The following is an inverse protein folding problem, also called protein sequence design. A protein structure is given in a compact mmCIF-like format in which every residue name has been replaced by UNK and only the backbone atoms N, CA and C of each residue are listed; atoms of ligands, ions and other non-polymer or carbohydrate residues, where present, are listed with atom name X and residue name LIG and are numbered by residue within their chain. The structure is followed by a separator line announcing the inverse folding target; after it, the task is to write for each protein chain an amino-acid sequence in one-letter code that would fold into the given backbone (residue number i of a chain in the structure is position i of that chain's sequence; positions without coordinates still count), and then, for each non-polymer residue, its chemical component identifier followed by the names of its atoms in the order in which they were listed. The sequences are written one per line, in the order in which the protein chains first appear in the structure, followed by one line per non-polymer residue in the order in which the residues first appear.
data_IF_479480203984
#
_entry.id   IF_479480203984
#
_cell.length_a   1.000
_cell.length_b   1.000
_cell.length_c   1.000
_cell.angle_alpha   90.00
_cell.angle_beta   90.00
_cell.angle_gamma   90.00
#
_symmetry.space_group_name_H-M   'P 1'
#
loop_
_entity.id
_entity.type
_entity.pdbx_description
1 polymer ?
#
# COMPACT_ATOMS: atom_id res chain seq x y z
N UNK A 1 -10.40 -14.97 0.70
CA UNK A 1 -9.68 -13.76 0.37
C UNK A 1 -10.95 -12.88 0.21
N UNK A 2 -10.73 -11.98 1.07
CA UNK A 2 -11.96 -11.07 0.88
C UNK A 2 -11.06 -9.72 -0.29
N UNK A 3 -11.65 -9.32 -1.25
CA UNK A 3 -10.97 -8.58 -1.87
C UNK A 3 -10.88 -7.02 -1.19
N UNK A 4 -9.74 -6.80 -1.75
CA UNK A 4 -9.43 -5.04 -0.40
C UNK A 4 -8.90 -5.82 0.77
N UNK A 5 -8.05 -6.97 0.57
CA UNK A 5 -6.93 -7.36 1.83
C UNK A 5 -5.56 -7.00 1.39
N UNK A 6 -5.03 -6.11 2.44
CA UNK A 6 -3.38 -5.94 2.00
C UNK A 6 -2.82 -6.59 2.70
N UNK A 7 -1.60 -7.48 2.28
CA UNK A 7 -0.54 -8.40 2.88
C UNK A 7 0.59 -6.98 3.11
N UNK A 8 0.74 -6.86 4.52
CA UNK A 8 2.50 -6.55 4.90
C UNK A 8 3.05 -7.53 5.31
N UNK A 9 4.15 -7.82 4.46
CA UNK A 9 5.16 -8.71 4.86
C UNK A 9 6.36 -8.32 5.43
N UNK A 10 7.24 -9.04 6.58
CA UNK A 10 8.34 -8.54 7.31
C UNK A 10 9.57 -9.75 7.08
N UNK A 11 10.85 -9.75 6.79
CA UNK A 11 12.04 -10.62 6.92
C UNK A 11 11.59 -11.11 8.50
N UNK A 12 12.05 -12.17 8.52
CA UNK A 12 11.97 -12.77 10.04
C UNK A 12 12.76 -12.50 11.12
N UNK A 13 13.77 -11.18 11.38
CA UNK A 13 14.77 -11.30 11.62
C UNK A 13 14.29 -9.66 12.66
N UNK A 14 13.01 -9.64 12.89
CA UNK A 14 12.20 -8.39 13.98
C UNK A 14 13.39 -8.48 15.27
N UNK A 15 14.49 -7.55 15.55
CA UNK A 15 15.14 -7.29 16.65
C UNK A 15 14.16 -6.46 17.69
N UNK A 16 13.37 -6.45 18.70
CA UNK A 16 12.99 -5.91 19.33
C UNK A 16 13.49 -4.60 19.48
N UNK A 17 12.82 -3.65 19.40
CA UNK A 17 13.37 -2.10 19.93
C UNK A 17 14.34 -1.15 19.45
N UNK A 18 13.94 -0.31 18.41
CA UNK A 18 14.19 1.14 18.56
C UNK A 18 13.25 2.11 18.18
N UNK A 19 13.22 3.25 19.15
CA UNK A 19 12.24 4.19 18.58
C UNK A 19 12.51 4.77 17.67
N UNK A 20 13.62 4.89 16.80
CA UNK A 20 14.18 5.87 16.15
C UNK A 20 14.51 5.34 14.53
N UNK A 21 14.08 4.49 14.07
CA UNK A 21 14.16 3.74 13.00
C UNK A 21 13.38 4.59 11.61
N UNK A 22 14.73 5.16 10.79
CA UNK A 22 14.51 5.99 10.05
C UNK A 22 13.46 4.98 8.82
N UNK A 23 12.55 5.52 7.99
CA UNK A 23 11.71 4.51 7.47
C UNK A 23 11.72 4.84 5.94
N UNK A 24 12.78 4.49 5.08
CA UNK A 24 12.90 4.73 3.51
C UNK A 24 11.56 4.02 3.11
N UNK A 25 10.95 4.07 2.40
CA UNK A 25 9.66 4.46 1.47
C UNK A 25 10.24 4.07 0.04
N UNK A 26 10.15 3.23 -0.49
CA UNK A 26 10.23 2.60 -2.31
C UNK A 26 9.21 2.29 -2.87
N UNK A 27 8.40 3.08 -4.16
CA UNK A 27 7.71 2.38 -5.07
C UNK A 27 8.45 1.67 -6.12
N UNK A 28 8.43 0.29 -5.99
CA UNK A 28 9.18 -0.55 -6.98
C UNK A 28 8.97 -0.10 -8.58
N UNK A 29 7.24 0.03 -8.28
CA UNK A 29 6.59 -0.16 -9.96
C UNK A 29 7.35 0.32 -11.02
N UNK A 30 7.76 1.45 -10.84
CA UNK A 30 8.56 2.64 -11.52
C UNK A 30 10.25 2.20 -11.50
N UNK A 31 10.61 1.85 -10.50
CA UNK A 31 12.43 1.95 -10.55
C UNK A 31 12.83 0.51 -11.22
N UNK A 32 13.98 0.79 -11.75
CA UNK A 32 14.92 -0.70 -11.70
C UNK A 32 15.47 -0.66 -11.00
N UNK A 33 15.92 -1.60 -10.86
CA UNK A 33 17.20 -2.80 -9.94
C UNK A 33 18.15 -1.54 -9.82
N UNK A 34 18.40 -0.86 -10.43
CA UNK A 34 20.00 0.19 -10.26
C UNK A 34 18.91 1.16 -9.54
N UNK A 35 18.00 1.68 -9.59
CA UNK A 35 17.35 2.59 -8.94
C UNK A 35 16.91 2.57 -7.59
N UNK A 36 17.04 1.44 -7.07
CA UNK A 36 16.78 0.47 -5.73
C UNK A 36 18.12 0.53 -4.93
N UNK A 37 19.14 0.03 -5.59
CA UNK A 37 20.48 -0.37 -5.17
C UNK A 37 20.98 1.09 -5.46
N UNK A 38 21.64 1.72 -6.37
CA UNK A 38 22.13 2.92 -6.37
C UNK A 38 22.81 2.65 -7.98
N UNK A 39 23.42 4.00 -8.66
CA UNK A 39 23.88 3.97 -10.11
C UNK A 39 25.00 5.62 -9.66
N UNK A 40 25.98 4.63 -10.86
CA UNK A 40 27.17 6.46 -10.97
C UNK A 40 26.05 7.19 -11.65
N UNK A 41 26.30 8.35 -11.09
CA UNK A 41 26.44 9.82 -11.83
C UNK A 41 27.00 10.84 -12.61
N UNK A 42 26.86 11.17 -13.11
CA UNK A 42 28.13 12.42 -13.69
C UNK A 42 27.78 13.59 -12.88
N UNK A 43 28.46 14.61 -12.13
CA UNK A 43 28.71 15.44 -11.07
C UNK A 43 30.37 15.95 -11.64
N UNK A 44 30.16 17.57 -12.42
CA UNK A 44 31.20 18.39 -12.37
C UNK A 44 32.48 17.63 -13.33
N UNK A 45 31.65 16.76 -14.22
CA UNK A 45 33.08 15.99 -14.83
C UNK A 45 33.65 14.34 -14.16
N UNK A 46 32.78 14.00 -13.04
CA UNK A 46 33.26 13.22 -12.25
C UNK A 46 32.43 12.18 -12.33
N UNK A 47 32.81 10.54 -12.49
CA UNK A 47 31.59 9.22 -11.97
C UNK A 47 31.76 9.19 -10.70
N UNK A 48 30.58 9.58 -9.63
CA UNK A 48 30.39 9.09 -8.79
C UNK A 48 29.51 8.59 -8.27
N UNK A 49 29.74 7.67 -7.45
CA UNK A 49 28.43 6.58 -6.91
C UNK A 49 27.48 7.41 -6.03
N UNK A 50 26.21 7.15 -6.14
CA UNK A 50 24.62 7.69 -5.56
C UNK A 50 23.96 6.64 -5.18
N UNK A 51 24.00 6.13 -3.74
CA UNK A 51 23.46 4.74 -2.95
C UNK A 51 21.70 5.11 -3.21
N UNK A 52 21.46 4.12 -3.80
CA UNK A 52 19.95 4.00 -3.54
C UNK A 52 19.14 4.12 -2.39
N UNK A 53 17.91 4.03 -2.64
CA UNK A 53 17.05 3.99 -0.96
C UNK A 53 17.15 2.52 -0.53
N UNK A 54 17.59 1.74 -1.25
CA UNK A 54 17.42 0.20 -0.50
C UNK A 54 18.92 0.19 0.29
N UNK A 55 20.16 0.97 -0.62
CA UNK A 55 21.62 0.28 0.05
C UNK A 55 21.61 1.91 1.20
N UNK A 56 21.08 2.72 1.19
CA UNK A 56 21.37 3.61 2.53
C UNK A 56 20.37 2.90 3.48
N UNK A 57 19.08 2.39 3.38
CA UNK A 57 18.57 1.83 4.46
C UNK A 57 19.55 0.39 5.15
N UNK A 58 19.85 -0.08 4.25
CA UNK A 58 21.01 -1.11 4.56
C UNK A 58 22.27 -1.06 5.52
N UNK A 59 22.64 0.39 4.59
CA UNK A 59 23.47 1.24 5.74
C UNK A 59 23.32 1.59 6.78
N UNK A 60 22.17 2.86 7.09
CA UNK A 60 21.79 3.14 7.79
C UNK A 60 21.50 2.30 9.15
N UNK A 61 21.09 1.18 9.19
CA UNK A 61 20.08 -0.20 10.02
C UNK A 61 18.68 0.89 9.47
N UNK A 62 18.18 1.10 8.74
CA UNK A 62 17.13 1.51 8.49
C UNK A 62 15.65 0.36 8.50
N UNK A 63 14.33 0.88 8.59
CA UNK A 63 13.25 -0.11 7.95
C UNK A 63 13.34 0.62 6.18
N UNK A 64 13.60 -0.34 5.56
CA UNK A 64 13.09 -0.69 3.89
C UNK A 64 11.64 -0.84 4.02
N UNK A 65 10.67 -0.22 3.09
CA UNK A 65 9.58 0.00 2.60
C UNK A 65 9.21 -0.47 1.19
N UNK A 66 8.95 -1.59 1.30
CA UNK A 66 8.44 -1.90 -0.73
C UNK A 66 7.44 -1.83 -0.49
N UNK A 67 6.87 -0.64 -1.07
CA UNK A 67 4.55 -0.46 -1.24
C UNK A 67 4.99 -1.16 -2.57
N UNK A 68 3.80 -1.72 -2.94
CA UNK A 68 3.69 -2.73 -3.84
C UNK A 68 3.87 -3.30 -4.76
N UNK A 69 5.08 -4.16 -4.13
CA UNK A 69 6.22 -4.77 -4.37
C UNK A 69 6.15 -5.80 -5.40
N UNK A 70 4.51 -6.47 -6.43
CA UNK A 70 3.95 -7.24 -7.33
C UNK A 70 4.01 -6.09 -8.63
N UNK A 71 4.31 -5.23 -8.21
CA UNK A 71 4.39 -4.11 -9.50
C UNK A 71 6.21 -4.27 -9.42
N UNK A 72 7.14 -4.55 -9.12
CA UNK A 72 7.98 -4.95 -9.16
C UNK A 72 8.65 -5.62 -10.49
N UNK A 73 9.70 -4.96 -11.09
CA UNK A 73 10.40 -5.88 -11.87
C UNK A 73 10.88 -7.10 -11.62
N UNK A 74 10.92 -8.06 -12.02
CA UNK A 74 11.34 -9.64 -11.38
C UNK A 74 12.52 -9.26 -10.65
N UNK A 75 14.01 -8.61 -11.52
CA UNK A 75 14.89 -8.82 -10.93
C UNK A 75 14.82 -8.06 -9.88
N UNK A 76 14.57 -6.67 -9.51
CA UNK A 76 14.37 -5.60 -8.38
C UNK A 76 13.89 -6.44 -7.06
N UNK A 77 13.22 -7.50 -7.27
CA UNK A 77 12.61 -8.53 -6.49
C UNK A 77 13.62 -9.36 -5.74
N UNK A 78 14.53 -9.94 -6.69
CA UNK A 78 15.26 -11.14 -6.70
C UNK A 78 16.61 -10.47 -6.22
N UNK A 79 16.90 -9.09 -5.79
CA UNK A 79 17.81 -8.57 -5.28
C UNK A 79 17.51 -8.35 -3.60
N UNK A 80 16.50 -8.54 -3.60
CA UNK A 80 15.95 -8.49 -2.11
C UNK A 80 16.24 -9.74 -1.47
N UNK A 81 16.40 -10.66 -1.68
CA UNK A 81 16.56 -12.22 -1.57
C UNK A 81 17.45 -12.35 -0.34
N UNK A 82 18.92 -12.21 -0.41
CA UNK A 82 20.18 -12.22 0.13
C UNK A 82 19.75 -11.01 1.52
N UNK A 83 18.94 -10.28 1.52
CA UNK A 83 18.76 -9.50 2.80
C UNK A 83 17.55 -10.03 3.76
N UNK A 84 16.93 -11.15 2.81
CA UNK A 84 15.91 -11.74 3.51
C UNK A 84 16.09 -13.16 4.62
N UNK A 85 17.10 -13.84 4.04
CA UNK A 85 17.42 -15.11 4.08
C UNK A 85 18.75 -14.62 4.99
N UNK A 86 19.43 -15.64 6.04
CA UNK A 86 20.33 -15.70 6.82
C UNK A 86 21.57 -14.80 6.67
N UNK A 87 22.22 -14.51 5.19
CA UNK A 87 23.24 -13.88 4.94
C UNK A 87 23.41 -12.46 5.32
N UNK A 88 22.13 -11.89 5.04
CA UNK A 88 21.59 -10.39 5.19
C UNK A 88 22.71 -9.33 4.86
N UNK A 89 22.99 -9.65 3.48
CA UNK A 89 23.75 -8.55 2.68
C UNK A 89 23.26 -7.85 1.26
N UNK A 90 23.53 -7.05 0.75
CA UNK A 90 23.10 -6.32 -0.39
C UNK A 90 24.37 -6.65 -1.27
N UNK A 91 24.09 -7.50 -2.41
CA UNK A 91 24.96 -7.35 -3.56
C UNK A 91 24.81 -6.00 -4.34
N UNK A 92 25.96 -5.35 -4.64
CA UNK A 92 25.98 -3.89 -5.11
C UNK A 92 27.15 -4.40 -6.64
N UNK A 93 26.51 -5.40 -7.84
CA UNK A 93 27.48 -5.64 -8.80
C UNK A 93 28.60 -4.40 -9.50
N UNK A 94 27.51 -3.54 -9.29
CA UNK A 94 28.64 -2.36 -10.02
C UNK A 94 29.36 -1.81 -9.21
N UNK A 95 29.71 -1.89 -8.47
CA UNK A 95 30.65 -1.67 -6.96
C UNK A 95 31.70 -3.28 -6.88
N UNK A 96 31.65 -3.97 -7.34
CA UNK A 96 31.82 -5.58 -7.27
C UNK A 96 31.82 -5.45 -5.45
N UNK A 97 30.88 -5.54 -4.81
CA UNK A 97 30.89 -5.61 -3.44
C UNK A 97 29.89 -5.96 -2.91
N UNK A 98 29.72 -6.64 -1.61
CA UNK A 98 28.62 -7.22 -1.21
C UNK A 98 28.25 -6.21 0.32
N UNK A 99 27.41 -5.74 0.56
CA UNK A 99 27.20 -4.76 1.62
C UNK A 99 26.47 -5.47 2.98
N UNK A 100 26.92 -5.61 4.07
CA UNK A 100 26.76 -6.25 5.23
C UNK A 100 25.20 -5.79 5.42
N UNK A 101 23.95 -5.70 5.97
CA UNK A 101 22.70 -5.23 6.78
C UNK A 101 23.27 -4.52 7.85
N UNK A 102 23.29 -3.26 8.52
CA UNK A 102 23.85 -2.80 9.88
C UNK A 102 22.88 -3.09 10.79
N UNK A 103 23.21 -3.29 11.70
CA UNK A 103 21.95 -3.95 12.96
C UNK A 103 21.09 -2.93 12.79
N UNK A 104 20.02 -3.47 13.40
CA UNK A 104 18.53 -2.78 13.00
C UNK A 104 17.79 -2.98 11.81
N UNK A 105 18.53 -3.04 10.42
CA UNK A 105 17.66 -3.07 9.39
C UNK A 105 16.50 -3.93 9.31
N UNK A 106 16.01 -3.48 8.58
CA UNK A 106 14.49 -4.09 8.51
C UNK A 106 13.97 -3.62 7.03
N UNK A 107 13.56 -5.12 6.64
CA UNK A 107 12.33 -5.28 5.24
C UNK A 107 11.42 -5.79 5.14
N UNK A 108 10.49 -4.63 5.25
CA UNK A 108 9.03 -4.96 4.87
C UNK A 108 8.90 -4.45 4.05
N UNK A 109 7.59 -5.30 3.23
CA UNK A 109 7.10 -5.06 1.98
C UNK A 109 5.24 -5.28 1.68
N UNK A 110 4.90 -4.35 0.95
CA UNK A 110 3.25 -4.46 0.77
C UNK A 110 2.95 -5.23 -0.23
N UNK A 111 1.50 -5.98 -0.52
CA UNK A 111 0.77 -5.89 -1.56
C UNK A 111 -0.44 -6.07 -1.79
N UNK A 112 -1.55 -6.50 -2.76
CA UNK A 112 -2.85 -6.36 -2.42
C UNK A 112 -3.04 -7.79 -2.78
N UNK A 113 -3.14 -9.10 -2.46
CA UNK A 113 -3.59 -10.59 -2.68
C UNK A 113 -4.72 -10.01 -4.09
N UNK A 114 -4.94 -10.32 -5.03
CA UNK A 114 -6.15 -10.86 -6.22
C UNK A 114 -6.23 -9.24 -6.88
N UNK A 115 -5.27 -8.42 -6.73
CA UNK A 115 -5.30 -7.16 -7.47
C UNK A 115 -4.79 -7.48 -8.80
N UNK A 116 -5.05 -7.02 -9.69
CA UNK A 116 -4.74 -7.21 -11.28
C UNK A 116 -4.33 -8.37 -11.91
N UNK A 117 -4.50 -9.29 -12.72
CA UNK A 117 -3.99 -10.11 -13.39
C UNK A 117 -3.43 -11.37 -12.81
N UNK A 118 -3.96 -12.51 -12.86
CA UNK A 118 -3.15 -14.26 -12.67
C UNK A 118 -1.62 -13.83 -12.76
N UNK A 119 -1.21 -13.01 -13.32
CA UNK A 119 0.25 -13.41 -13.37
C UNK A 119 1.02 -12.34 -12.87
N UNK A 120 0.70 -11.64 -11.82
CA UNK A 120 1.37 -10.76 -11.28
C UNK A 120 1.45 -11.16 -9.93
N UNK A 121 1.40 -12.53 -9.67
CA UNK A 121 1.74 -12.86 -8.09
C UNK A 121 3.16 -13.24 -7.61
N UNK A 122 3.52 -12.63 -6.00
CA UNK A 122 4.79 -13.16 -5.90
C UNK A 122 5.05 -13.89 -6.04
N UNK A 123 6.11 -14.79 -6.98
CA UNK A 123 6.38 -16.06 -6.63
C UNK A 123 6.76 -16.68 -5.31
N UNK A 124 6.12 -18.10 -4.88
CA UNK A 124 6.86 -18.93 -3.62
C UNK A 124 7.78 -18.59 -3.09
N UNK A 125 8.79 -19.16 -3.59
CA UNK A 125 9.80 -18.42 -3.22
C UNK A 125 9.96 -17.29 -2.37
N UNK A 126 9.86 -15.75 -3.30
CA UNK A 126 9.94 -15.11 -2.10
C UNK A 126 8.81 -14.42 -1.17
N UNK A 127 7.96 -15.56 -0.89
CA UNK A 127 6.96 -15.83 -0.03
C UNK A 127 7.44 -15.96 1.53
N UNK A 128 8.15 -17.17 1.01
CA UNK A 128 8.80 -18.43 2.03
C UNK A 128 9.97 -17.63 2.65
N UNK A 129 10.17 -16.11 1.98
CA UNK A 129 11.44 -15.72 2.97
C UNK A 129 11.01 -14.69 3.99
N UNK A 130 9.72 -14.35 4.05
CA UNK A 130 9.04 -13.54 5.51
C UNK A 130 7.61 -13.80 5.78
N UNK A 131 7.75 -13.42 7.05
CA UNK A 131 6.53 -13.56 7.74
C UNK A 131 5.01 -12.12 7.28
N UNK A 132 4.13 -13.06 6.94
CA UNK A 132 3.02 -12.68 6.75
C UNK A 132 1.47 -11.53 7.19
N UNK A 133 1.66 -10.38 7.59
CA UNK A 133 0.43 -10.11 8.34
C UNK A 133 -1.33 -9.91 6.99
N UNK A 134 -1.85 -10.06 7.11
CA UNK A 134 -2.92 -9.79 6.27
C UNK A 134 -3.65 -9.12 7.14
N UNK A 135 -4.27 -8.19 6.54
CA UNK A 135 -5.05 -6.52 6.56
C UNK A 135 -5.97 -6.62 6.01
N UNK A 136 -7.12 -6.74 6.54
CA UNK A 136 -8.83 -6.47 6.38
C UNK A 136 -9.29 -4.98 6.45
N UNK A 137 -10.24 -4.66 5.93
CA UNK A 137 -11.21 -3.70 6.58
C UNK A 137 -11.01 -3.68 7.99
N UNK A 138 -11.27 -2.60 8.85
CA UNK A 138 -11.38 -2.22 10.22
C UNK A 138 -12.89 -3.05 10.49
N UNK A 139 -13.33 -3.17 12.12
CA UNK A 139 -14.40 -3.21 12.52
C UNK A 139 -15.02 -1.93 12.08
N UNK A 140 -16.68 -2.06 12.27
CA UNK A 140 -17.02 -0.68 11.84
C UNK A 140 -16.95 0.26 12.81
N UNK A 141 -17.26 -0.07 14.09
CA UNK A 141 -16.85 1.08 14.83
C UNK A 141 -15.55 1.53 14.86
N UNK A 142 -14.07 1.03 15.01
CA UNK A 142 -12.83 1.61 14.15
C UNK A 142 -12.65 2.17 12.95
N UNK A 143 -13.58 1.76 11.98
CA UNK A 143 -13.39 2.79 10.32
C UNK A 143 -14.25 3.95 11.18
N UNK A 144 -15.30 3.91 11.30
CA UNK A 144 -16.01 4.72 11.88
C UNK A 144 -15.35 5.96 12.60
N UNK A 145 -14.31 6.48 13.63
CA UNK A 145 -13.32 6.30 14.27
C UNK A 145 -12.48 6.97 13.39
N UNK A 146 -11.92 6.23 12.78
CA UNK A 146 -10.50 6.80 11.76
C UNK A 146 -11.39 7.93 10.64
N UNK A 147 -12.66 7.21 10.12
CA UNK A 147 -13.17 8.13 8.92
C UNK A 147 -13.47 9.82 9.86
N UNK A 148 -14.13 9.76 11.18
CA UNK A 148 -14.51 10.66 11.32
C UNK A 148 -13.45 11.70 11.80
N UNK A 149 -11.88 11.03 12.09
CA UNK A 149 -11.00 12.02 12.56
C UNK A 149 -10.41 12.27 11.32
N UNK A 150 -9.79 11.75 10.75
CA UNK A 150 -9.54 11.83 9.08
C UNK A 150 -10.00 12.85 8.27
N UNK A 151 -10.98 12.98 8.59
CA UNK A 151 -12.74 13.61 7.40
C UNK A 151 -12.58 14.68 7.92
N UNK A 152 -12.29 14.87 9.41
CA UNK A 152 -12.93 15.99 10.37
C UNK A 152 -14.60 15.96 10.18
N UNK A 153 -15.46 14.96 10.64
CA UNK A 153 -17.10 15.18 10.56
C UNK A 153 -16.83 14.73 11.57
N UNK A 154 -18.70 14.95 11.81
CA UNK A 154 -19.66 14.12 13.37
C UNK A 154 -19.27 12.61 13.15
N UNK A 155 -19.40 12.08 13.75
CA UNK A 155 -19.36 10.43 13.93
C UNK A 155 -20.63 9.83 13.43
N UNK A 156 -22.05 10.58 13.19
CA UNK A 156 -22.97 9.91 12.12
C UNK A 156 -22.75 10.10 10.91
N UNK A 157 -22.23 11.03 10.75
CA UNK A 157 -22.10 11.26 8.78
C UNK A 157 -21.13 9.94 8.22
N UNK A 158 -19.52 9.83 9.12
CA UNK A 158 -18.78 9.03 9.38
C UNK A 158 -19.27 7.65 9.18
N UNK A 159 -20.22 6.91 10.04
CA UNK A 159 -20.94 5.42 10.09
C UNK A 159 -21.58 5.52 9.54
N UNK A 160 -22.09 6.85 8.94
CA UNK A 160 -23.38 6.79 7.30
C UNK A 160 -22.32 5.91 6.50
N UNK A 161 -21.43 6.91 5.84
CA UNK A 161 -19.77 6.64 4.64
C UNK A 161 -19.48 5.27 4.93
N UNK A 162 -19.11 5.17 6.44
CA UNK A 162 -18.87 3.44 7.04
C UNK A 162 -19.89 2.46 6.34
N UNK A 163 -21.35 2.26 6.54
CA UNK A 163 -22.30 1.74 6.16
C UNK A 163 -22.10 1.41 5.05
N UNK A 164 -22.39 2.71 4.59
CA UNK A 164 -21.87 2.39 2.90
C UNK A 164 -20.71 1.52 2.21
N UNK A 165 -19.48 1.89 2.91
CA UNK A 165 -18.55 1.57 2.35
C UNK A 165 -18.67 -0.57 2.25
N UNK A 166 -19.30 -1.04 3.81
CA UNK A 166 -19.26 -1.83 4.00
C UNK A 166 -20.09 -2.59 2.97
N UNK A 167 -22.09 -2.14 2.67
CA UNK A 167 -22.83 -1.91 1.89
C UNK A 167 -21.90 -2.30 0.33
N UNK A 168 -21.03 -1.62 0.27
CA UNK A 168 -20.62 -2.18 -1.28
C UNK A 168 -19.86 -3.03 -1.26
N UNK A 169 -18.82 -3.33 -0.23
CA UNK A 169 -17.79 -4.41 0.45
C UNK A 169 -18.78 -5.82 0.11
N UNK A 170 -20.21 -5.85 0.64
CA UNK A 170 -20.76 -6.89 0.72
C UNK A 170 -21.42 -7.64 -1.01
N UNK A 171 -20.99 -6.73 -1.54
CA UNK A 171 -21.85 -6.99 -3.26
C UNK A 171 -21.50 -8.01 -3.41
N UNK A 172 -21.93 -9.63 -3.41
CA UNK A 172 -21.39 -11.10 -4.15
C UNK A 172 -21.10 -10.53 -5.05
N UNK A 173 -20.63 -11.35 -6.21
CA UNK A 173 -20.44 -11.14 -7.75
C UNK A 173 -20.40 -10.50 -8.57
N UNK A 174 -20.17 -8.81 -7.79
CA UNK A 174 -19.79 -7.73 -8.14
C UNK A 174 -18.81 -7.35 -9.48
N UNK A 175 -18.94 -6.49 -10.51
CA UNK A 175 -18.36 -6.41 -11.56
C UNK A 175 -17.35 -5.43 -11.18
N UNK A 176 -17.39 -5.26 -10.02
CA UNK A 176 -16.50 -3.81 -9.74
C UNK A 176 -14.84 -4.87 -9.20
N UNK A 177 -13.77 -4.01 -10.16
CA UNK A 177 -12.58 -4.71 -10.16
C UNK A 177 -11.76 -4.10 -8.91
N UNK A 178 -12.07 -3.42 -7.92
CA UNK A 178 -12.15 -2.71 -6.58
C UNK A 178 -13.46 -2.82 -5.50
N UNK A 179 -12.94 -2.55 -4.44
CA UNK A 179 -14.32 -2.11 -3.50
C UNK A 179 -13.96 -0.86 -2.64
N UNK A 180 -14.95 -0.89 -1.86
CA UNK A 180 -14.81 0.57 -1.18
C UNK A 180 -13.92 0.58 -0.40
N UNK A 181 -12.50 1.38 -0.82
CA UNK A 181 -11.63 1.48 0.50
C UNK A 181 -11.96 2.44 1.62
N UNK A 182 -11.41 2.76 2.79
CA UNK A 182 -11.50 3.23 3.86
C UNK A 182 -10.98 5.04 3.38
N UNK A 183 -9.84 5.00 2.64
CA UNK A 183 -9.43 6.51 1.51
C UNK A 183 -10.97 6.59 1.17
N UNK A 184 -11.63 6.20 0.25
CA UNK A 184 -12.62 6.76 -0.66
C UNK A 184 -13.70 6.94 0.52
N UNK A 185 -13.77 6.51 1.82
CA UNK A 185 -14.61 7.45 2.62
C UNK A 185 -14.32 8.33 3.18
N UNK A 186 -13.14 8.75 3.17
CA UNK A 186 -12.56 9.18 4.36
C UNK A 186 -12.17 10.75 3.09
N UNK A 187 -12.15 10.87 1.51
CA UNK A 187 -12.27 11.62 0.74
C UNK A 187 -13.57 11.92 0.54
N UNK A 188 -15.10 11.18 0.46
CA UNK A 188 -16.21 11.87 0.63
C UNK A 188 -16.08 12.73 1.92
N UNK A 189 -16.07 12.26 3.23
CA UNK A 189 -15.95 13.15 4.53
C UNK A 189 -15.44 14.10 4.55
N UNK A 190 -14.36 14.27 3.79
CA UNK A 190 -13.83 15.94 3.68
C UNK A 190 -14.17 16.64 2.53
N UNK A 191 -14.44 16.11 1.65
CA UNK A 191 -15.66 16.76 0.75
C UNK A 191 -16.86 17.00 1.41
N UNK A 192 -17.60 16.52 1.94
CA UNK A 192 -18.21 16.97 2.53
C UNK A 192 -18.41 17.69 3.51
N UNK A 193 -17.36 17.94 4.61
CA UNK A 193 -16.23 18.49 5.32
C UNK A 193 -16.14 20.25 4.28
N UNK A 194 -15.82 20.28 3.27
CA UNK A 194 -15.92 21.40 2.52
C UNK A 194 -17.22 21.99 2.16
N UNK A 195 -17.97 21.54 2.54
CA UNK A 195 -19.66 22.06 1.96
C UNK A 195 -19.66 21.89 0.67
N UNK A 196 -19.40 20.67 0.19
CA UNK A 196 -20.20 19.93 -0.51
C UNK A 196 -21.49 19.02 0.00
N UNK A 197 -22.65 18.93 -1.07
CA UNK A 197 -23.87 17.79 -0.39
C UNK A 197 -22.98 16.66 0.00
N UNK A 198 -23.48 15.69 0.55
CA UNK A 198 -23.23 14.42 1.36
C UNK A 198 -23.28 13.16 0.43
N UNK A 199 -24.39 13.24 -0.76
CA UNK A 199 -24.63 12.64 -2.08
C UNK A 199 -23.75 12.97 -3.29
N UNK A 200 -23.65 13.98 -3.27
CA UNK A 200 -22.72 14.32 -4.15
C UNK A 200 -21.39 14.37 -3.91
N UNK A 201 -20.90 14.66 -2.80
CA UNK A 201 -19.57 13.82 -1.96
C UNK A 201 -19.28 12.45 -2.38
N UNK A 202 -20.05 11.24 -1.79
CA UNK A 202 -20.17 10.27 -2.50
C UNK A 202 -20.09 9.88 -3.69
N UNK A 203 -21.20 10.38 -4.73
CA UNK A 203 -20.59 10.36 -6.23
C UNK A 203 -19.19 10.40 -6.23
N UNK A 204 -18.76 11.35 -5.84
CA UNK A 204 -17.60 12.07 -6.86
C UNK A 204 -16.38 11.24 -6.45
N UNK A 205 -16.12 10.71 -4.97
CA UNK A 205 -15.29 10.12 -4.59
C UNK A 205 -15.48 8.55 -4.21
N UNK A 206 -16.59 8.14 -3.86
CA UNK A 206 -16.57 6.16 -4.14
C UNK A 206 -17.33 6.22 -5.18
N UNK A 207 -18.54 6.57 -6.07
CA UNK A 207 -19.17 5.86 -7.00
C UNK A 207 -18.26 5.77 -8.11
N UNK A 208 -18.22 6.82 -8.80
CA UNK A 208 -17.11 7.46 -9.96
C UNK A 208 -15.66 6.51 -9.69
N UNK A 209 -15.28 6.41 -8.68
CA UNK A 209 -13.91 6.09 -8.31
C UNK A 209 -13.82 4.53 -8.28
N UNK A 210 -15.13 4.20 -8.09
CA UNK A 210 -15.18 2.19 -8.37
C UNK A 210 -15.52 2.13 -9.89
N UNK A 211 -15.74 2.78 -10.82
CA UNK A 211 -16.27 2.22 -12.08
C UNK A 211 -16.58 3.53 -13.00
N UNK A 212 -16.16 3.47 -14.20
CA UNK A 212 -16.68 4.11 -15.19
C UNK A 212 -17.90 3.32 -16.44
N UNK A 213 -18.78 2.09 -15.36
CA UNK A 213 -19.64 1.72 -16.89
C UNK A 213 -20.69 2.33 -15.47
N UNK A 214 -21.83 2.55 -16.96
CA UNK A 214 -22.88 3.68 -16.39
C UNK A 214 -23.83 2.76 -15.56
N UNK A 215 -24.00 1.92 -15.83
CA UNK A 215 -25.15 0.91 -15.04
C UNK A 215 -24.48 0.59 -13.62
N UNK A 216 -23.30 0.25 -13.39
CA UNK A 216 -22.64 -0.22 -12.16
C UNK A 216 -22.71 1.44 -11.59
N UNK A 217 -22.40 2.69 -12.11
CA UNK A 217 -22.35 3.58 -11.78
C UNK A 217 -23.75 4.23 -11.19
N UNK A 218 -24.96 3.69 -12.00
CA UNK A 218 -26.00 4.31 -11.07
C UNK A 218 -26.53 3.37 -10.15
N UNK A 219 -26.51 1.74 -10.25
CA UNK A 219 -26.60 0.78 -8.93
C UNK A 219 -25.65 1.19 -7.49
N UNK A 220 -24.62 1.95 -7.98
CA UNK A 220 -24.14 2.24 -6.76
C UNK A 220 -24.70 3.48 -6.26
N UNK A 221 -24.98 4.28 -7.43
CA UNK A 221 -26.00 5.32 -6.73
C UNK A 221 -26.98 5.42 -5.74
N UNK A 222 -27.68 4.40 -6.22
CA UNK A 222 -29.24 3.35 -6.09
C UNK A 222 -29.20 3.20 -4.30
N UNK A 223 -27.73 2.25 -3.91
CA UNK A 223 -27.86 2.01 -3.14
C UNK A 223 -26.47 3.32 -1.59
N UNK A 224 -26.13 3.91 -2.68
CA UNK A 224 -26.06 5.44 -1.85
C UNK A 224 -27.07 5.46 -0.97
N UNK A 225 -28.00 6.26 -1.95
CA UNK A 225 -29.00 6.54 -1.62
C UNK A 225 -30.26 5.84 -0.82
N UNK A 226 -30.14 4.72 -0.97
CA UNK A 226 -31.11 3.62 0.38
C UNK A 226 -30.10 3.95 1.85
N UNK A 227 -28.79 4.13 1.91
CA UNK A 227 -28.01 3.76 2.60
C UNK A 227 -27.95 5.06 3.86
N UNK A 228 -27.69 6.40 2.73
CA UNK A 228 -27.65 7.85 3.28
C UNK A 228 -28.61 8.80 4.14
N UNK A 229 -28.78 9.14 5.29
CA UNK A 229 -29.61 9.77 5.62
C UNK A 229 -30.13 10.65 4.46
N UNK A 230 -31.30 10.79 4.75
CA UNK A 230 -32.49 11.63 4.03
C UNK A 230 -32.37 13.27 4.68
N UNK A 231 -31.35 13.89 4.04
CA UNK A 231 -31.23 15.39 4.43
C UNK A 231 -32.59 16.07 3.77
#
# INVERSE_FOLDING_TARGET
MTPGSRTVATSCTCSTRSPSATTIRTCPAASTSADLVGRFLLKGGETVWVDGPLTRAVREGAICYLDEVVEARQDTIVVIHPLADHRRELPVDRLGASLPAAPGFQLVMSYNPGYQSVLKTLKESTRQRFVAIELGFPPVEIETEVVAHEAEIDTDTALALVRLGHAIRDLEGSPLGEVASTRMLILAGGLFAEGLDLRRAVQAAVVQALSDDPDIVRALGELADAVLPRT
#
